data_IF_622468793894
#
_entry.id   IF_622468793894
#
_cell.length_a   1.000
_cell.length_b   1.000
_cell.length_c   1.000
_cell.angle_alpha   90.00
_cell.angle_beta   90.00
_cell.angle_gamma   90.00
#
_symmetry.space_group_name_H-M   'P 1'
#
loop_
_entity.id
_entity.type
_entity.pdbx_description
1 polymer ?
#
# COMPACT_ATOMS: atom_id res chain seq x y z
N UNK A 1 27.84 18.71 -6.13
CA UNK A 1 26.51 18.86 -5.30
C UNK A 1 27.61 18.85 -3.92
N UNK A 2 27.42 19.76 -2.97
CA UNK A 2 28.05 19.39 -1.24
C UNK A 2 27.71 18.28 -0.94
N UNK A 3 28.85 17.94 -0.29
CA UNK A 3 28.40 16.97 0.40
C UNK A 3 27.73 16.93 1.45
N UNK A 4 26.63 16.54 2.01
CA UNK A 4 25.65 17.08 3.37
C UNK A 4 26.95 15.29 4.07
N UNK A 5 27.33 16.07 5.37
CA UNK A 5 28.23 15.33 6.29
C UNK A 5 29.63 15.14 6.27
N UNK A 6 30.53 16.30 6.19
CA UNK A 6 31.62 16.69 6.50
C UNK A 6 31.98 17.95 6.94
N UNK A 7 32.97 17.68 7.29
CA UNK A 7 33.73 18.94 7.89
C UNK A 7 33.43 19.41 9.34
N UNK A 8 32.84 20.61 10.05
CA UNK A 8 32.57 21.10 11.19
C UNK A 8 31.26 20.56 11.96
N UNK A 9 30.41 20.62 10.91
CA UNK A 9 28.84 20.19 11.32
C UNK A 9 28.94 18.67 11.67
N UNK A 10 29.69 17.60 10.94
CA UNK A 10 29.91 16.51 11.22
C UNK A 10 30.99 16.18 12.35
N UNK A 11 32.23 17.11 12.53
CA UNK A 11 32.56 16.32 13.55
C UNK A 11 32.13 16.96 14.91
N UNK A 12 30.81 17.85 15.16
CA UNK A 12 29.68 17.97 16.09
C UNK A 12 29.20 17.19 16.15
N UNK A 13 28.50 16.28 15.17
CA UNK A 13 28.00 15.19 15.32
C UNK A 13 28.30 14.00 15.85
N UNK A 14 29.63 13.59 15.44
CA UNK A 14 30.42 13.10 15.90
C UNK A 14 30.72 12.61 17.39
N UNK A 15 31.18 13.79 17.85
CA UNK A 15 31.77 13.97 19.05
C UNK A 15 30.80 14.48 19.83
N UNK A 16 29.62 15.23 19.30
CA UNK A 16 28.36 15.85 20.45
C UNK A 16 28.51 16.92 21.39
N UNK A 17 29.64 17.72 21.08
CA UNK A 17 29.95 18.72 21.72
C UNK A 17 29.74 20.37 20.51
N UNK A 18 29.38 21.62 21.11
CA UNK A 18 30.04 22.45 20.27
C UNK A 18 31.24 22.59 19.86
N UNK A 19 31.25 23.31 18.41
CA UNK A 19 32.40 23.89 18.61
C UNK A 19 32.55 25.59 17.81
N UNK A 20 33.04 25.86 17.85
CA UNK A 20 33.82 27.64 17.49
C UNK A 20 34.46 27.10 16.80
N UNK A 21 34.81 28.03 15.91
CA UNK A 21 35.76 28.22 14.78
C UNK A 21 35.87 30.13 14.52
N UNK A 22 36.86 30.70 15.11
CA UNK A 22 37.46 32.37 15.01
C UNK A 22 37.49 32.47 13.27
N UNK A 23 38.90 31.52 12.83
CA UNK A 23 38.86 32.11 11.47
C UNK A 23 38.58 30.10 11.11
N UNK A 24 37.38 30.03 9.72
CA UNK A 24 37.28 28.60 9.29
C UNK A 24 38.32 28.45 7.41
N UNK A 25 38.68 29.66 7.93
CA UNK A 25 40.15 29.47 6.66
C UNK A 25 41.25 28.51 7.10
N UNK A 26 41.20 29.12 8.35
CA UNK A 26 42.92 28.12 9.09
C UNK A 26 42.30 26.98 9.88
N UNK A 27 40.97 26.73 9.55
CA UNK A 27 40.73 25.66 10.37
C UNK A 27 40.22 24.39 9.64
N UNK A 28 41.35 23.40 10.18
CA UNK A 28 41.59 22.04 9.39
C UNK A 28 40.01 21.30 9.12
N UNK A 29 39.30 21.51 10.07
CA UNK A 29 37.46 20.87 9.75
C UNK A 29 36.96 21.47 8.85
N UNK A 30 37.24 22.59 8.19
CA UNK A 30 36.63 23.75 7.14
C UNK A 30 36.51 22.57 5.76
N UNK A 31 35.26 22.53 5.64
CA UNK A 31 34.12 22.37 3.68
C UNK A 31 33.76 23.94 3.78
N UNK A 32 34.66 24.11 2.65
CA UNK A 32 34.18 25.65 1.80
C UNK A 32 33.02 25.43 1.52
N UNK A 33 31.42 25.83 1.97
CA UNK A 33 30.16 25.57 1.60
C UNK A 33 30.03 26.93 1.02
N UNK A 34 30.45 28.03 1.59
CA UNK A 34 30.29 29.95 1.25
C UNK A 34 31.50 30.48 0.99
N UNK A 35 31.93 30.49 0.49
CA UNK A 35 33.64 31.55 0.40
C UNK A 35 33.79 32.69 1.30
N UNK A 36 32.33 33.45 1.73
CA UNK A 36 32.66 34.97 2.11
C UNK A 36 32.37 34.46 4.06
N UNK A 37 32.47 33.33 4.28
CA UNK A 37 32.06 32.83 5.35
C UNK A 37 33.80 32.81 6.25
N UNK A 38 33.72 33.17 7.66
CA UNK A 38 35.16 33.52 8.26
C UNK A 38 35.16 33.05 9.43
N UNK A 39 33.70 32.66 10.26
CA UNK A 39 33.35 32.24 11.57
C UNK A 39 32.50 31.32 11.72
N UNK A 40 32.60 30.56 12.38
CA UNK A 40 31.24 30.06 12.53
C UNK A 40 30.89 29.19 14.12
N UNK A 41 29.63 29.27 14.78
CA UNK A 41 29.60 28.09 15.96
C UNK A 41 28.84 27.20 15.94
N UNK A 42 28.83 25.95 15.69
CA UNK A 42 28.26 24.64 15.37
C UNK A 42 27.76 24.28 17.03
N UNK A 43 26.55 23.48 17.59
CA UNK A 43 25.73 22.89 18.91
C UNK A 43 25.28 21.73 17.90
N UNK A 44 25.27 20.97 19.02
CA UNK A 44 24.54 19.61 18.79
C UNK A 44 22.87 19.75 19.23
N UNK A 45 21.93 19.35 17.80
CA UNK A 45 20.64 19.09 18.26
C UNK A 45 20.30 17.76 18.80
N UNK A 46 20.53 17.45 20.36
CA UNK A 46 20.44 16.47 20.91
C UNK A 46 19.29 16.04 22.09
N UNK A 47 18.88 15.06 22.86
CA UNK A 47 18.16 14.55 23.42
C UNK A 47 18.74 13.63 24.50
N UNK A 48 18.51 13.92 25.68
CA UNK A 48 19.38 13.08 27.15
C UNK A 48 20.88 13.09 26.98
N UNK A 49 20.93 13.73 28.21
CA UNK A 49 22.51 13.87 28.65
C UNK A 49 22.81 12.29 28.99
N UNK A 50 23.91 12.16 28.57
CA UNK A 50 24.16 10.58 29.32
C UNK A 50 24.44 8.96 28.89
N UNK A 51 23.87 8.23 27.48
CA UNK A 51 23.57 7.68 27.09
C UNK A 51 24.21 7.52 25.62
N UNK A 52 24.93 7.05 25.15
CA UNK A 52 26.01 7.20 23.83
C UNK A 52 25.60 5.79 23.22
N UNK A 53 24.94 4.99 23.94
CA UNK A 53 24.52 3.73 23.61
C UNK A 53 23.09 3.67 22.50
N UNK A 54 22.64 5.00 22.88
CA UNK A 54 20.94 4.92 22.23
C UNK A 54 21.26 6.21 20.68
N UNK A 55 22.04 5.66 19.20
CA UNK A 55 21.86 6.25 18.15
C UNK A 55 21.34 7.14 17.97
N UNK A 56 19.84 7.51 18.51
CA UNK A 56 18.61 8.03 17.94
C UNK A 56 18.86 9.53 19.25
N UNK A 57 19.61 9.46 19.80
CA UNK A 57 19.75 10.65 20.58
C UNK A 57 20.17 12.17 19.78
N UNK A 58 20.49 12.31 18.25
CA UNK A 58 21.48 13.16 18.07
C UNK A 58 20.23 13.51 16.85
N UNK A 59 19.49 14.86 16.94
CA UNK A 59 18.27 14.96 16.08
C UNK A 59 19.38 15.96 14.57
N UNK A 60 20.44 16.25 14.79
CA UNK A 60 20.98 17.02 13.76
C UNK A 60 22.20 18.07 14.42
N UNK A 61 22.93 19.13 13.82
CA UNK A 61 23.79 20.49 14.50
C UNK A 61 22.92 21.92 13.79
N UNK A 62 22.95 22.42 14.91
CA UNK A 62 22.62 24.03 14.51
C UNK A 62 24.09 24.72 14.59
N UNK A 63 24.12 25.43 13.29
CA UNK A 63 25.13 25.99 12.97
C UNK A 63 24.72 27.63 12.28
N UNK A 64 25.62 28.73 13.05
CA UNK A 64 25.59 29.90 12.86
C UNK A 64 27.11 30.22 12.35
N UNK A 65 27.06 30.80 11.37
CA UNK A 65 28.04 31.88 9.93
C UNK A 65 28.45 32.96 10.19
N UNK A 66 29.40 33.39 10.09
CA UNK A 66 29.93 35.37 9.97
C UNK A 66 30.39 35.36 8.90
N UNK A 67 30.46 36.44 8.31
CA UNK A 67 31.71 36.62 7.08
C UNK A 67 32.72 37.88 8.00
N UNK A 68 32.71 37.98 9.30
CA UNK A 68 33.64 38.25 10.03
C UNK A 68 34.65 36.95 10.58
N UNK A 69 35.48 37.58 10.67
CA UNK A 69 36.84 37.08 11.34
C UNK A 69 36.38 36.73 13.26
N UNK A 70 36.50 35.87 13.88
CA UNK A 70 36.08 35.84 15.29
C UNK A 70 35.25 36.64 15.89
N UNK A 71 33.95 36.37 15.01
CA UNK A 71 32.35 37.05 15.20
C UNK A 71 32.31 36.61 16.54
N UNK A 72 32.07 35.39 17.05
CA UNK A 72 31.33 34.90 18.26
C UNK A 72 32.52 34.71 19.25
N UNK A 73 32.08 34.63 20.56
CA UNK A 73 32.90 33.99 22.06
C UNK A 73 32.65 33.32 22.52
N UNK A 74 32.53 32.81 23.54
CA UNK A 74 32.03 31.58 24.73
C UNK A 74 30.77 31.78 24.95
N UNK A 75 29.76 33.01 25.18
CA UNK A 75 28.84 33.24 25.81
C UNK A 75 27.81 33.13 24.48
N UNK A 76 28.09 33.71 23.13
CA UNK A 76 27.47 33.10 21.87
C UNK A 76 27.35 31.62 22.30
N UNK A 77 28.49 30.94 22.41
CA UNK A 77 28.17 29.23 22.29
C UNK A 77 27.07 28.98 23.03
N UNK A 78 27.38 29.16 24.91
CA UNK A 78 26.18 28.83 25.78
C UNK A 78 24.62 29.75 25.47
N UNK A 79 24.46 30.68 24.66
CA UNK A 79 23.52 31.01 24.09
C UNK A 79 22.43 29.88 23.09
N UNK A 80 23.51 29.68 22.07
CA UNK A 80 23.58 28.97 21.33
C UNK A 80 23.29 27.55 21.06
N UNK A 81 23.95 26.85 22.51
CA UNK A 81 23.13 25.96 23.47
C UNK A 81 22.04 25.81 23.92
N UNK A 82 21.46 26.66 24.14
CA UNK A 82 20.06 26.67 25.08
C UNK A 82 18.82 26.75 24.02
N UNK A 83 19.11 27.57 23.06
CA UNK A 83 18.34 27.95 22.07
C UNK A 83 18.34 25.99 21.36
N UNK A 84 19.24 25.78 21.06
CA UNK A 84 19.41 24.34 20.69
C UNK A 84 18.65 23.17 21.60
N UNK A 85 18.79 23.26 22.59
CA UNK A 85 18.05 22.50 24.02
C UNK A 85 15.75 23.00 23.79
N UNK A 86 16.40 23.90 23.49
CA UNK A 86 14.47 24.54 23.41
C UNK A 86 13.88 24.04 21.76
N UNK A 87 15.01 24.08 20.72
CA UNK A 87 14.38 23.38 19.12
C UNK A 87 14.47 22.28 19.43
N UNK A 88 15.24 21.44 20.10
CA UNK A 88 15.42 19.85 20.69
C UNK A 88 13.65 19.58 20.90
N UNK A 89 12.96 20.12 21.97
CA UNK A 89 12.42 19.94 22.76
C UNK A 89 10.66 20.52 21.70
N UNK A 90 11.20 21.38 21.06
CA UNK A 90 10.08 21.82 19.69
C UNK A 90 9.66 20.83 18.77
N UNK A 91 11.11 20.06 18.74
CA UNK A 91 10.97 19.65 17.04
C UNK A 91 10.44 18.14 17.59
N UNK A 92 10.97 17.79 19.17
CA UNK A 92 10.23 16.34 19.53
C UNK A 92 8.44 16.48 19.85
N UNK A 93 8.61 17.66 20.48
CA UNK A 93 6.69 17.79 20.77
C UNK A 93 5.86 17.78 19.26
N UNK A 94 6.26 18.35 17.73
CA UNK A 94 6.16 18.38 17.10
C UNK A 94 5.66 16.78 15.92
N UNK A 95 7.11 16.43 16.21
CA UNK A 95 7.49 14.80 15.64
C UNK A 95 6.31 14.25 16.43
N UNK A 96 6.08 13.93 18.19
CA UNK A 96 5.57 13.17 18.65
C UNK A 96 3.58 13.59 18.19
N UNK A 97 3.34 14.50 17.94
CA UNK A 97 2.02 15.46 17.40
C UNK A 97 1.78 14.58 16.25
N UNK A 98 2.64 14.93 15.38
CA UNK A 98 2.27 14.03 14.04
C UNK A 98 2.20 12.69 13.94
N UNK A 99 3.04 11.87 14.74
CA UNK A 99 2.61 10.86 14.89
C UNK A 99 1.56 10.18 15.39
N UNK A 100 0.91 11.10 16.27
CA UNK A 100 -0.46 10.95 17.38
C UNK A 100 -1.44 10.79 16.20
N UNK A 101 -1.51 12.09 15.73
CA UNK A 101 -2.56 12.30 14.03
C UNK A 101 -2.65 11.45 13.49
N UNK A 102 -1.69 10.83 12.61
CA UNK A 102 -1.16 9.71 11.71
C UNK A 102 -1.67 7.99 12.28
N UNK A 103 -1.72 7.89 13.74
CA UNK A 103 -2.13 6.83 14.45
C UNK A 103 -3.71 7.00 14.33
N UNK A 104 -4.16 8.04 14.95
CA UNK A 104 -5.21 8.85 14.89
C UNK A 104 -6.22 8.32 13.83
N UNK A 105 -5.66 9.03 12.59
CA UNK A 105 -6.28 8.82 11.44
C UNK A 105 -6.36 7.31 11.08
N UNK A 106 -5.15 6.33 11.08
CA UNK A 106 -5.31 4.75 11.03
C UNK A 106 -6.16 4.11 11.54
N UNK A 107 -6.53 4.15 12.78
CA UNK A 107 -7.31 3.85 13.54
C UNK A 107 -8.97 4.58 13.15
N UNK A 108 -9.06 5.56 12.97
CA UNK A 108 -10.19 6.32 12.51
C UNK A 108 -11.03 5.33 10.92
N UNK A 109 -10.05 5.03 10.22
CA UNK A 109 -9.99 4.61 9.06
C UNK A 109 -10.38 3.36 9.40
N UNK A 110 -9.80 2.15 10.18
CA UNK A 110 -9.86 1.12 10.52
C UNK A 110 -11.61 1.23 10.86
N UNK A 111 -11.60 1.81 11.91
CA UNK A 111 -13.47 1.72 12.60
C UNK A 111 -13.99 1.91 11.73
N UNK A 112 -13.78 3.01 10.66
CA UNK A 112 -14.79 3.03 9.60
C UNK A 112 -14.96 1.82 8.58
N UNK A 113 -13.78 1.37 8.48
CA UNK A 113 -14.15 -0.06 7.83
C UNK A 113 -14.78 -1.06 8.11
N UNK A 114 -14.79 -1.13 9.86
CA UNK A 114 -15.15 -2.38 9.99
C UNK A 114 -16.25 -2.36 10.20
N UNK A 115 -17.17 -0.35 10.23
CA UNK A 115 -18.43 -0.74 10.40
C UNK A 115 -19.17 -0.73 9.18
N UNK A 116 -18.42 -0.25 8.20
CA UNK A 116 -18.31 -0.47 6.25
C UNK A 116 -18.72 -2.31 6.25
N UNK A 117 -18.08 -3.06 6.91
CA UNK A 117 -17.95 -4.51 6.65
C UNK A 117 -19.27 -5.42 7.34
N UNK A 118 -19.58 -4.65 8.82
CA UNK A 118 -20.73 -4.97 9.68
C UNK A 118 -21.88 -4.87 8.67
N UNK A 119 -21.96 -3.64 8.31
CA UNK A 119 -22.91 -3.06 7.10
C UNK A 119 -23.21 -4.21 5.99
N UNK A 120 -21.67 -4.21 5.49
CA UNK A 120 -21.80 -5.12 4.24
C UNK A 120 -22.34 -6.51 4.60
N UNK A 121 -22.22 -7.12 5.59
CA UNK A 121 -22.53 -8.38 6.08
C UNK A 121 -24.09 -8.33 6.07
N UNK A 122 -24.72 -8.01 7.05
CA UNK A 122 -25.72 -7.57 6.83
C UNK A 122 -26.84 -7.33 5.57
N UNK A 123 -26.07 -6.26 4.70
CA UNK A 123 -26.80 -6.20 3.29
C UNK A 123 -26.73 -7.22 2.97
N UNK A 124 -25.80 -8.02 2.20
CA UNK A 124 -25.34 -8.94 1.33
C UNK A 124 -26.76 -10.24 2.33
N UNK A 125 -26.70 -10.64 3.31
CA UNK A 125 -27.68 -11.61 3.86
C UNK A 125 -29.08 -11.23 3.73
N UNK A 126 -29.43 -10.00 3.74
CA UNK A 126 -30.69 -9.29 3.18
C UNK A 126 -30.80 -9.70 1.39
N UNK A 127 -30.01 -9.20 0.87
CA UNK A 127 -30.01 -9.52 -0.41
C UNK A 127 -30.35 -10.92 -0.99
N UNK A 128 -29.40 -12.13 -0.54
CA UNK A 128 -29.05 -13.39 -0.51
C UNK A 128 -30.73 -13.88 -0.26
N UNK A 129 -31.44 -13.36 0.78
CA UNK A 129 -32.38 -13.61 1.16
C UNK A 129 -33.54 -13.08 -0.03
N UNK A 130 -33.83 -12.23 0.05
CA UNK A 130 -34.41 -11.57 -0.83
C UNK A 130 -34.27 -12.00 -2.49
N UNK A 131 -33.11 -12.31 -3.19
CA UNK A 131 -32.95 -12.69 -4.55
C UNK A 131 -32.65 -14.34 -4.58
N UNK A 132 -32.22 -15.03 -3.67
CA UNK A 132 -32.39 -16.57 -3.38
C UNK A 132 -33.46 -17.42 -3.83
N UNK A 133 -34.68 -16.94 -3.26
CA UNK A 133 -36.14 -17.44 -4.07
C UNK A 133 -36.32 -17.20 -5.76
N UNK A 134 -35.81 -16.37 -5.91
CA UNK A 134 -36.18 -15.80 -7.45
C UNK A 134 -36.08 -16.40 -8.88
N UNK A 135 -34.50 -17.51 -8.74
CA UNK A 135 -34.13 -18.30 -9.73
C UNK A 135 -35.11 -19.65 -9.22
N UNK A 136 -35.55 -19.91 -8.10
CA UNK A 136 -35.62 -21.60 -7.88
C UNK A 136 -37.44 -21.72 -7.95
N UNK A 137 -38.08 -20.33 -7.91
CA UNK A 137 -39.06 -19.61 -8.42
C UNK A 137 -39.59 -19.93 -10.09
N UNK A 138 -38.71 -19.06 -10.36
CA UNK A 138 -38.70 -18.83 -12.10
C UNK A 138 -38.82 -20.44 -12.43
N UNK A 139 -37.49 -21.31 -12.29
CA UNK A 139 -37.32 -22.48 -12.48
C UNK A 139 -38.46 -23.11 -12.11
N UNK A 140 -39.08 -23.22 -10.51
CA UNK A 140 -40.27 -23.81 -10.91
C UNK A 140 -41.90 -23.48 -11.87
N UNK A 141 -41.98 -22.27 -11.95
CA UNK A 141 -42.83 -21.60 -12.96
C UNK A 141 -42.46 -22.45 -13.98
N UNK A 142 -41.37 -22.77 -14.97
CA UNK A 142 -41.10 -23.52 -16.06
C UNK A 142 -41.29 -24.55 -16.24
N UNK A 143 -41.15 -25.19 -15.26
CA UNK A 143 -41.40 -26.40 -14.97
C UNK A 143 -42.54 -27.11 -14.89
N UNK A 144 -43.96 -26.19 -14.22
CA UNK A 144 -45.31 -25.86 -14.35
C UNK A 144 -46.18 -25.86 -15.66
N UNK A 145 -45.12 -24.81 -16.59
CA UNK A 145 -45.50 -24.61 -17.49
C UNK A 145 -46.03 -25.40 -18.83
N UNK A 146 -44.20 -26.33 -18.40
CA UNK A 146 -44.19 -27.61 -19.54
C UNK A 146 -45.39 -28.64 -19.31
N UNK A 147 -46.16 -28.57 -18.50
CA UNK A 147 -47.16 -29.74 -17.95
C UNK A 147 -48.40 -28.80 -18.33
N UNK A 148 -48.45 -27.74 -19.26
CA UNK A 148 -49.80 -27.07 -19.75
C UNK A 148 -49.98 -27.25 -20.94
N UNK A 149 -51.00 -27.46 -21.80
CA UNK A 149 -51.10 -27.21 -23.11
C UNK A 149 -51.20 -25.60 -22.89
N UNK A 150 -50.27 -24.95 -23.77
CA UNK A 150 -50.17 -23.47 -23.99
C UNK A 150 -49.75 -23.64 -25.37
N UNK A 151 -50.00 -22.15 -26.65
CA UNK A 151 -49.71 -21.97 -27.99
C UNK A 151 -48.12 -22.06 -28.15
N UNK A 152 -47.69 -21.95 -28.72
CA UNK A 152 -46.29 -21.89 -28.70
C UNK A 152 -45.46 -21.15 -29.13
N UNK A 153 -45.89 -19.89 -29.62
CA UNK A 153 -45.73 -18.30 -29.33
C UNK A 153 -46.01 -17.91 -28.01
N UNK A 154 -46.79 -18.48 -27.34
CA UNK A 154 -46.85 -17.74 -25.80
C UNK A 154 -45.82 -18.44 -24.74
N UNK A 155 -46.08 -19.84 -25.00
CA UNK A 155 -44.86 -20.85 -24.25
C UNK A 155 -43.53 -19.83 -24.30
N UNK A 156 -43.10 -20.19 -25.51
CA UNK A 156 -41.96 -19.03 -26.01
C UNK A 156 -41.48 -18.08 -25.48
N UNK A 157 -42.21 -17.23 -25.77
CA UNK A 157 -42.74 -15.90 -24.82
C UNK A 157 -42.24 -15.97 -23.57
N UNK A 158 -43.15 -16.88 -22.65
CA UNK A 158 -42.91 -17.08 -21.35
C UNK A 158 -41.84 -17.46 -20.66
N UNK A 159 -41.48 -18.46 -21.23
CA UNK A 159 -40.02 -19.30 -21.06
C UNK A 159 -38.85 -18.35 -21.15
N UNK A 160 -38.94 -17.44 -22.40
CA UNK A 160 -37.56 -16.54 -22.42
C UNK A 160 -37.83 -15.41 -21.43
N UNK A 161 -38.98 -14.77 -21.09
CA UNK A 161 -39.06 -13.96 -19.74
C UNK A 161 -38.63 -14.72 -18.76
N UNK A 162 -39.27 -15.78 -18.48
CA UNK A 162 -38.53 -16.52 -17.09
C UNK A 162 -37.07 -17.21 -17.15
N UNK A 163 -36.63 -17.22 -18.33
CA UNK A 163 -34.82 -17.27 -18.18
C UNK A 163 -34.05 -16.18 -17.91
N UNK A 164 -34.75 -15.21 -18.45
CA UNK A 164 -34.44 -13.75 -18.53
C UNK A 164 -34.12 -13.07 -16.94
N UNK A 165 -35.50 -13.33 -16.27
CA UNK A 165 -35.72 -13.13 -14.57
C UNK A 165 -34.52 -14.04 -13.90
N UNK A 166 -34.30 -15.57 -13.84
CA UNK A 166 -33.54 -16.62 -13.52
C UNK A 166 -32.19 -16.00 -13.73
N UNK A 167 -31.29 -15.41 -14.71
CA UNK A 167 -30.32 -14.91 -15.12
C UNK A 167 -29.94 -13.95 -14.55
N UNK A 168 -30.71 -12.58 -14.74
CA UNK A 168 -30.87 -11.16 -13.80
C UNK A 168 -30.47 -11.51 -12.35
N UNK A 169 -31.50 -12.45 -11.86
CA UNK A 169 -31.32 -13.19 -10.39
C UNK A 169 -29.89 -13.37 -9.84
N UNK A 170 -29.48 -14.79 -10.79
CA UNK A 170 -28.18 -15.32 -10.43
C UNK A 170 -26.86 -14.23 -10.46
N UNK A 171 -27.33 -13.18 -11.56
CA UNK A 171 -26.45 -12.21 -11.58
C UNK A 171 -26.41 -11.62 -10.80
N UNK A 172 -27.37 -10.87 -10.02
CA UNK A 172 -27.40 -10.26 -9.12
C UNK A 172 -26.78 -10.63 -7.29
N UNK A 173 -26.83 -12.23 -7.64
CA UNK A 173 -26.16 -12.83 -6.23
C UNK A 173 -24.91 -12.78 -6.70
N UNK A 174 -24.53 -13.16 -7.50
CA UNK A 174 -22.86 -13.10 -7.78
C UNK A 174 -22.59 -11.99 -7.63
N UNK A 175 -22.83 -10.48 -8.15
CA UNK A 175 -22.55 -9.27 -7.92
C UNK A 175 -22.77 -9.01 -6.59
N UNK A 176 -23.45 -9.13 -5.56
CA UNK A 176 -23.29 -9.21 -4.36
C UNK A 176 -22.34 -9.98 -3.42
N UNK A 177 -22.00 -11.70 -3.95
CA UNK A 177 -21.62 -11.97 -3.43
C UNK A 177 -19.80 -11.14 -3.63
N UNK A 178 -19.63 -11.20 -4.99
CA UNK A 178 -18.25 -10.20 -4.91
C UNK A 178 -18.05 -8.82 -4.51
N UNK A 179 -19.12 -7.74 -4.22
CA UNK A 179 -19.15 -6.79 -3.77
C UNK A 179 -19.14 -6.91 -1.95
N UNK A 180 -19.13 -7.90 -1.52
CA UNK A 180 -19.19 -8.04 -0.23
C UNK A 180 -18.13 -9.24 0.44
N UNK A 181 -17.46 -9.73 -0.58
CA UNK A 181 -16.19 -10.88 0.12
C UNK A 181 -14.95 -10.10 0.40
N UNK A 182 -14.42 -8.80 0.51
CA UNK A 182 -13.53 -8.36 0.96
C UNK A 182 -14.20 -7.63 2.27
N UNK A 183 -15.57 -7.86 2.73
CA UNK A 183 -15.72 -7.13 3.75
C UNK A 183 -16.05 -8.77 4.81
N UNK A 184 -16.40 -9.35 4.06
CA UNK A 184 -16.42 -10.73 4.45
C UNK A 184 -15.56 -11.73 5.33
N UNK A 185 -14.43 -11.43 4.22
CA UNK A 185 -13.14 -12.16 4.46
C UNK A 185 -11.74 -10.66 4.46
N UNK A 186 -12.23 -9.54 5.35
CA UNK A 186 -10.89 -8.92 5.92
C UNK A 186 -10.03 -9.75 6.86
N UNK A 187 -9.48 -10.85 6.54
CA UNK A 187 -8.83 -11.93 7.35
C UNK A 187 -7.66 -11.02 7.87
N UNK A 188 -6.68 -11.20 8.75
CA UNK A 188 -5.92 -10.86 9.07
C UNK A 188 -4.74 -10.75 7.77
N UNK A 189 -3.61 -9.74 7.57
CA UNK A 189 -2.53 -10.01 6.43
C UNK A 189 -1.60 -10.92 6.98
N UNK A 190 -1.44 -11.95 6.16
CA UNK A 190 -0.39 -12.78 6.08
C UNK A 190 1.26 -12.49 5.05
N UNK A 191 2.62 -13.02 5.27
CA UNK A 191 3.21 -13.18 4.31
C UNK A 191 3.32 -14.24 3.28
N UNK A 192 2.50 -13.95 1.94
CA UNK A 192 2.49 -14.58 1.14
C UNK A 192 3.00 -15.09 -0.13
N UNK A 193 3.52 -16.09 -0.47
CA UNK A 193 4.41 -16.17 -1.49
C UNK A 193 3.01 -15.90 -2.82
N UNK A 194 3.37 -15.02 -4.35
CA UNK A 194 2.74 -14.39 -4.99
C UNK A 194 2.79 -15.54 -6.03
N UNK A 195 3.95 -16.40 -6.73
CA UNK A 195 3.80 -16.86 -7.40
C UNK A 195 3.21 -18.35 -7.04
N UNK A 196 3.17 -18.45 -5.84
CA UNK A 196 2.47 -19.67 -5.49
C UNK A 196 0.60 -19.70 -5.62
N UNK A 197 0.48 -18.58 -5.44
CA UNK A 197 -0.71 -18.22 -5.29
C UNK A 197 -1.27 -17.79 -6.50
N UNK A 198 -0.84 -17.34 -7.51
CA UNK A 198 -0.85 -17.18 -8.96
C UNK A 198 -0.69 -18.88 -9.34
N UNK A 199 -0.03 -19.61 -9.50
CA UNK A 199 -0.29 -21.06 -9.79
C UNK A 199 -1.49 -21.83 -8.78
N UNK A 200 -1.61 -21.45 -8.13
CA UNK A 200 -3.14 -22.03 -7.25
C UNK A 200 -4.51 -21.62 -8.25
N UNK A 201 -4.21 -19.85 -8.28
CA UNK A 201 -5.49 -19.25 -9.15
C UNK A 201 -5.79 -19.93 -10.58
N UNK A 202 -4.29 -20.30 -11.38
CA UNK A 202 -4.36 -20.84 -12.52
C UNK A 202 -4.76 -22.37 -12.83
N UNK A 203 -4.49 -22.86 -12.36
CA UNK A 203 -5.05 -24.19 -11.37
C UNK A 203 -6.52 -24.31 -10.97
N UNK A 204 -7.00 -23.34 -10.84
CA UNK A 204 -8.59 -23.38 -9.95
C UNK A 204 -8.95 -22.70 -10.96
N UNK A 205 -8.99 -21.88 -11.95
CA UNK A 205 -9.45 -21.51 -13.04
C UNK A 205 -9.96 -22.31 -14.02
N UNK A 206 -9.35 -23.65 -14.02
CA UNK A 206 -9.73 -24.61 -15.26
C UNK A 206 -9.89 -24.39 -16.23
N UNK A 207 -8.79 -23.50 -17.01
CA UNK A 207 -8.90 -23.13 -18.38
C UNK A 207 -7.92 -24.14 -19.09
N UNK A 208 -9.13 -24.07 -20.61
CA UNK A 208 -9.26 -25.35 -21.48
C UNK A 208 -8.17 -25.56 -22.19
N UNK A 209 -8.13 -26.53 -22.60
CA UNK A 209 -6.61 -27.09 -23.61
C UNK A 209 -6.61 -25.95 -24.66
N UNK A 210 -7.39 -25.27 -25.32
CA UNK A 210 -7.27 -24.29 -26.32
C UNK A 210 -6.70 -22.87 -25.67
N UNK A 211 -6.71 -22.73 -24.59
CA UNK A 211 -5.56 -21.55 -23.99
C UNK A 211 -4.39 -22.13 -24.04
N UNK A 212 -3.35 -21.43 -24.54
CA UNK A 212 -2.45 -20.86 -24.29
C UNK A 212 -1.30 -20.71 -22.65
N UNK A 213 -1.12 -20.91 -22.25
CA UNK A 213 -1.10 -20.30 -20.54
C UNK A 213 0.68 -20.58 -20.90
N UNK A 214 1.07 -18.80 -20.62
CA UNK A 214 2.94 -18.76 -20.75
C UNK A 214 2.65 -18.25 -19.28
N UNK A 215 4.00 -18.86 -18.41
CA UNK A 215 4.05 -18.58 -17.39
C UNK A 215 5.33 -17.92 -17.05
N UNK A 216 6.04 -16.37 -16.61
CA UNK A 216 7.06 -15.79 -16.69
C UNK A 216 7.21 -15.26 -15.30
N UNK A 217 8.00 -16.19 -14.56
CA UNK A 217 7.70 -15.75 -13.04
C UNK A 217 9.28 -15.25 -12.58
N UNK A 218 9.63 -14.79 -12.05
CA UNK A 218 11.02 -14.17 -11.21
C UNK A 218 11.07 -15.24 -9.79
N UNK A 219 12.22 -16.11 -10.17
CA UNK A 219 12.16 -17.28 -9.32
C UNK A 219 12.79 -16.92 -7.77
N UNK A 220 12.90 -15.25 -7.53
CA UNK A 220 13.03 -14.91 -6.05
C UNK A 220 12.50 -13.90 -5.80
N UNK A 221 10.98 -13.83 -5.59
CA UNK A 221 10.53 -12.67 -5.01
C UNK A 221 10.11 -12.96 -3.61
N UNK A 222 10.12 -11.35 -3.09
CA UNK A 222 9.92 -10.97 -1.72
C UNK A 222 8.98 -11.23 -1.17
N UNK A 223 8.39 -11.73 -0.34
CA UNK A 223 6.87 -12.44 0.43
C UNK A 223 6.32 -10.89 0.41
N UNK A 224 5.14 -10.90 0.56
CA UNK A 224 4.23 -9.57 0.45
C UNK A 224 3.38 -9.79 1.73
N UNK A 225 3.00 -8.94 2.24
CA UNK A 225 2.03 -8.79 3.60
C UNK A 225 0.34 -8.37 2.69
N UNK A 226 0.22 -9.47 2.30
CA UNK A 226 -1.39 -9.07 1.74
C UNK A 226 -2.59 -10.00 2.28
N UNK A 227 -4.13 -9.81 1.77
CA UNK A 227 -4.71 -9.92 2.65
C UNK A 227 -4.77 -11.76 1.83
N UNK A 228 -5.21 -12.55 2.31
CA UNK A 228 -5.69 -13.96 1.72
C UNK A 228 -6.52 -14.10 0.87
N UNK A 229 -7.42 -12.75 0.55
CA UNK A 229 -8.15 -12.57 -0.61
C UNK A 229 -7.25 -12.16 -1.99
N UNK A 230 -6.02 -12.49 -2.21
CA UNK A 230 -5.21 -12.26 -3.52
C UNK A 230 -5.27 -13.38 -4.37
N UNK A 231 -5.18 -14.44 -3.81
CA UNK A 231 -5.76 -15.46 -4.63
C UNK A 231 -7.24 -15.34 -5.62
N UNK A 232 -8.15 -15.01 -4.98
CA UNK A 232 -9.11 -14.84 -5.18
C UNK A 232 -9.54 -13.68 -6.25
N UNK A 233 -8.55 -12.75 -6.10
CA UNK A 233 -8.39 -11.57 -7.10
C UNK A 233 -7.88 -12.01 -8.48
N UNK A 234 -6.94 -13.00 -7.92
CA UNK A 234 -6.12 -13.48 -9.16
C UNK A 234 -7.08 -14.84 -9.87
N UNK A 235 -7.85 -15.40 -9.49
CA UNK A 235 -8.82 -16.10 -10.03
C UNK A 235 -9.87 -15.75 -11.02
N UNK A 236 -10.51 -14.09 -10.35
CA UNK A 236 -11.18 -13.48 -10.97
C UNK A 236 -10.84 -13.06 -11.87
N UNK A 237 -9.07 -12.72 -12.04
CA UNK A 237 -8.65 -11.51 -13.52
C UNK A 237 -8.29 -12.91 -14.45
N UNK A 238 -7.87 -14.24 -14.16
CA UNK A 238 -7.53 -14.79 -15.19
C UNK A 238 -8.87 -15.66 -15.70
N UNK A 239 -10.36 -15.58 -14.89
CA UNK A 239 -11.57 -15.96 -15.49
C UNK A 239 -11.94 -15.39 -16.05
N UNK A 240 -12.04 -14.08 -16.25
CA UNK A 240 -12.32 -12.69 -16.84
C UNK A 240 -11.19 -12.77 -18.37
N UNK A 241 -9.98 -13.20 -18.63
CA UNK A 241 -9.68 -13.42 -19.24
C UNK A 241 -10.07 -14.11 -20.40
N UNK A 242 -10.18 -15.48 -19.74
CA UNK A 242 -10.77 -16.73 -20.15
C UNK A 242 -12.01 -16.32 -20.95
N UNK A 243 -12.73 -15.27 -20.31
CA UNK A 243 -13.95 -15.21 -21.13
C UNK A 243 -13.83 -14.30 -22.59
N UNK A 244 -12.95 -13.27 -22.15
CA UNK A 244 -12.12 -12.38 -23.13
C UNK A 244 -12.22 -12.79 -24.41
N UNK A 245 -11.05 -14.03 -24.15
CA UNK A 245 -10.82 -14.86 -25.22
C UNK A 245 -11.75 -15.74 -26.25
N UNK A 246 -12.92 -15.78 -25.32
CA UNK A 246 -13.81 -17.09 -26.04
C UNK A 246 -14.06 -16.85 -27.46
N UNK A 247 -14.07 -15.78 -27.71
CA UNK A 247 -14.49 -15.55 -29.72
C UNK A 247 -13.36 -15.50 -30.14
N UNK A 248 -12.28 -15.75 -29.57
CA UNK A 248 -10.68 -15.31 -30.33
C UNK A 248 -10.12 -16.71 -31.33
N UNK A 249 -9.73 -16.13 -32.48
CA UNK A 249 -9.04 -17.25 -33.17
C UNK A 249 -7.47 -17.73 -32.47
N UNK A 250 -6.60 -16.65 -31.09
CA UNK A 250 -5.54 -17.12 -30.51
C UNK A 250 -6.02 -16.61 -29.62
N UNK A 251 -5.82 -18.11 -28.49
CA UNK A 251 -6.28 -17.67 -27.36
C UNK A 251 -4.80 -18.18 -25.89
N UNK A 252 -4.12 -16.67 -26.14
CA UNK A 252 -2.87 -17.16 -25.11
C UNK A 252 -3.00 -15.82 -23.72
N UNK A 253 -2.48 -16.98 -22.86
CA UNK A 253 -2.88 -15.95 -21.27
C UNK A 253 -1.39 -16.14 -20.68
N UNK A 254 -0.84 -14.89 -20.73
CA UNK A 254 0.52 -14.67 -20.19
C UNK A 254 0.51 -13.95 -19.12
N UNK A 255 0.86 -14.70 -17.83
CA UNK A 255 1.26 -14.06 -16.35
C UNK A 255 2.29 -14.28 -16.30
N UNK A 256 3.41 -12.88 -15.56
CA UNK A 256 4.61 -12.51 -14.85
C UNK A 256 4.47 -12.06 -14.20
N UNK A 257 5.67 -12.24 -13.14
CA UNK A 257 6.03 -11.78 -11.80
C UNK A 257 7.06 -11.27 -12.01
N UNK A 258 7.96 -10.04 -11.57
CA UNK A 258 8.67 -9.06 -11.40
C UNK A 258 9.00 -8.36 -9.96
N UNK A 259 10.40 -8.45 -9.62
CA UNK A 259 10.63 -7.04 -8.05
C UNK A 259 10.72 -6.00 -9.19
N UNK A 260 10.15 -4.80 -8.08
CA UNK A 260 10.76 -3.78 -9.23
C UNK A 260 10.85 -2.32 -7.65
N UNK A 261 11.54 -1.33 -8.31
CA UNK A 261 12.25 -0.60 -7.06
C UNK A 261 12.08 0.92 -6.84
N UNK A 262 11.24 1.42 -6.44
CA UNK A 262 11.23 3.04 -6.64
C UNK A 262 11.22 3.58 -5.36
N UNK A 263 11.12 4.97 -5.33
CA UNK A 263 11.62 5.60 -4.24
C UNK A 263 11.07 5.47 -3.04
N UNK A 264 9.76 5.16 -3.29
CA UNK A 264 8.75 4.34 -2.30
C UNK A 264 9.21 2.98 -1.40
N UNK A 265 9.63 2.08 -2.57
CA UNK A 265 10.25 0.79 -1.17
C UNK A 265 9.72 0.09 -2.71
N UNK A 266 10.68 -1.43 -2.03
CA UNK A 266 10.53 -3.05 -2.59
C UNK A 266 8.93 -2.90 -3.01
N UNK A 267 8.64 -3.33 -4.11
CA UNK A 267 7.20 -3.61 -5.02
C UNK A 267 7.30 -4.95 -5.51
N UNK A 268 6.31 -6.08 -5.74
CA UNK A 268 5.94 -7.03 -6.55
C UNK A 268 5.06 -6.61 -7.40
N UNK A 269 5.66 -6.98 -9.31
CA UNK A 269 4.28 -6.79 -9.77
C UNK A 269 4.42 -7.69 -10.70
N UNK A 270 2.74 -8.07 -10.45
CA UNK A 270 2.11 -9.39 -11.40
C UNK A 270 1.30 -8.35 -12.49
N UNK A 271 1.67 -9.11 -13.80
CA UNK A 271 1.03 -8.81 -15.13
C UNK A 271 0.04 -10.13 -15.50
N UNK A 272 -0.96 -9.79 -16.18
CA UNK A 272 -1.69 -10.66 -16.36
C UNK A 272 -2.08 -9.89 -17.97
N UNK A 273 -1.79 -11.02 -18.87
CA UNK A 273 -2.34 -10.07 -20.67
C UNK A 273 -2.69 -11.31 -21.15
N UNK A 274 -4.18 -11.08 -21.62
CA UNK A 274 -4.56 -11.85 -22.48
C UNK A 274 -4.53 -11.54 -24.19
N UNK A 275 -4.98 -12.61 -24.97
CA UNK A 275 -5.16 -11.89 -26.55
C UNK A 275 -7.10 -11.17 -26.47
N UNK A 276 -7.74 -11.15 -25.46
CA UNK A 276 -9.11 -10.76 -25.99
C UNK A 276 -9.22 -9.28 -25.53
#
# INVERSE_FOLDING_TARGET
TPRIGQGIARWVAENRRPYLSPDVRDDPLNVVLFEDMRSNISVPLQYGLQDPSKPDSLLGVLLLESSRVAAFDQQDVELLEALAQEAVIAIQNASQHQKLLAEQEKRLAAEKWAMMGQAATALAHRINNLMGIVPVSARETMRSLAKLETPDSERLWIEGNLERIERNARFVLKLSEALFRPFKHSGPTARLDVNHLLDEALEAADLSEQIEVIRNFEKQLPMVNCSLLLLDIFLELITNARKAMEDQDQRRLQVSTRSDQDDAGLWVVVEIKDTG
#
